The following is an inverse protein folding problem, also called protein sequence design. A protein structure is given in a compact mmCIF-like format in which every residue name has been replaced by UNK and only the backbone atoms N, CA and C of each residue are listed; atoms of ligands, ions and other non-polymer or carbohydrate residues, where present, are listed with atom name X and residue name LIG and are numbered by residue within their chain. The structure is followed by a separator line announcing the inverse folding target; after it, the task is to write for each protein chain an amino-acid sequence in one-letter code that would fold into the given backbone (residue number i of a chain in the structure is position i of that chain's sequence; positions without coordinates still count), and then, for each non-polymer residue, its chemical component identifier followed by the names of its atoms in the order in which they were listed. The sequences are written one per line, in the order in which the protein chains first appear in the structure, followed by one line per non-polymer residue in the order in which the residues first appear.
data_IF_967585055941
#
_entry.id   IF_967585055941
#
_cell.length_a   1.000
_cell.length_b   1.000
_cell.length_c   1.000
_cell.angle_alpha   90.00
_cell.angle_beta   90.00
_cell.angle_gamma   90.00
#
_symmetry.space_group_name_H-M   'P 1'
#
loop_
_entity.id
_entity.type
_entity.pdbx_description
1 polymer ?
#
# COMPACT_ATOMS: atom_id res chain seq x y z
N UNK A 1 -1.37 9.70 -6.39
CA UNK A 1 -0.05 9.45 -6.20
C UNK A 1 1.07 9.64 -7.73
N UNK A 2 2.32 10.11 -6.84
CA UNK A 2 3.05 10.77 -8.02
C UNK A 2 4.50 9.51 -8.78
N UNK A 3 4.41 8.32 -8.04
CA UNK A 3 4.90 7.16 -8.20
C UNK A 3 3.87 6.00 -8.36
N UNK A 4 4.47 4.84 -8.97
CA UNK A 4 3.84 3.62 -8.24
C UNK A 4 4.08 3.09 -6.99
N UNK A 5 2.62 2.66 -6.35
CA UNK A 5 2.80 2.00 -5.30
C UNK A 5 3.65 0.81 -4.90
N UNK A 6 3.74 -0.06 -6.10
CA UNK A 6 4.23 -1.56 -5.66
C UNK A 6 4.68 -1.78 -7.53
N UNK A 7 5.62 -2.29 -7.72
CA UNK A 7 6.15 -2.56 -9.02
C UNK A 7 7.79 -3.38 -8.94
N UNK A 8 8.21 -3.73 -10.17
CA UNK A 8 9.20 -4.02 -10.29
C UNK A 8 10.29 -3.50 -10.56
N UNK A 9 11.41 -2.86 -9.60
CA UNK A 9 12.13 -2.03 -10.13
C UNK A 9 13.50 -2.68 -11.27
N UNK A 10 13.01 -3.09 -12.42
CA UNK A 10 13.95 -3.59 -13.42
C UNK A 10 15.46 -2.89 -13.80
N UNK A 11 15.36 -1.49 -13.21
CA UNK A 11 16.90 -1.01 -12.94
C UNK A 11 17.56 -1.46 -11.92
N UNK A 12 17.28 -2.25 -10.77
CA UNK A 12 17.75 -2.32 -9.79
C UNK A 12 18.38 -4.13 -9.83
N UNK A 13 17.14 -4.44 -9.83
CA UNK A 13 17.48 -6.10 -10.03
C UNK A 13 15.80 -6.95 -10.47
N UNK A 14 15.61 -7.41 -10.85
CA UNK A 14 14.71 -8.03 -11.50
C UNK A 14 14.17 -9.07 -10.55
N UNK A 15 13.28 -8.92 -9.76
CA UNK A 15 12.63 -10.04 -8.98
C UNK A 15 11.78 -10.71 -10.11
N UNK A 16 11.52 -12.41 -9.63
CA UNK A 16 10.87 -13.18 -10.52
C UNK A 16 9.25 -12.75 -10.14
N UNK A 17 8.86 -12.63 -11.55
CA UNK A 17 7.44 -12.38 -11.92
C UNK A 17 6.69 -13.08 -11.47
N UNK A 18 5.33 -12.93 -10.73
CA UNK A 18 4.15 -13.92 -10.31
C UNK A 18 3.05 -13.38 -10.97
N UNK A 19 2.89 -14.22 -12.08
CA UNK A 19 1.53 -13.75 -12.73
C UNK A 19 0.27 -13.38 -12.14
N UNK A 20 -0.35 -12.26 -11.86
CA UNK A 20 -1.04 -11.80 -10.69
C UNK A 20 -0.66 -11.20 -10.11
N UNK A 21 0.28 -10.83 -9.66
CA UNK A 21 1.03 -10.25 -8.83
C UNK A 21 2.06 -8.58 -8.93
N UNK A 22 1.37 -7.81 -8.20
CA UNK A 22 2.32 -6.59 -8.23
C UNK A 22 3.54 -6.15 -7.61
N UNK A 23 4.00 -7.35 -7.56
CA UNK A 23 5.14 -7.46 -7.51
C UNK A 23 5.62 -7.24 -5.95
N UNK A 24 6.55 -5.82 -5.55
CA UNK A 24 7.24 -5.62 -4.30
C UNK A 24 6.43 -4.00 -4.14
N UNK A 25 6.30 -3.53 -2.56
CA UNK A 25 6.14 -2.11 -2.61
C UNK A 25 7.27 -1.06 -2.72
N UNK A 26 7.09 0.04 -3.61
CA UNK A 26 8.30 0.84 -4.08
C UNK A 26 8.83 1.28 -2.64
N UNK A 27 10.22 1.63 -2.10
CA UNK A 27 10.53 2.57 -1.11
C UNK A 27 9.61 3.54 -1.08
N UNK A 28 9.76 4.36 0.14
CA UNK A 28 8.58 4.98 0.48
C UNK A 28 7.13 4.48 0.90
N UNK A 29 6.68 3.59 0.45
CA UNK A 29 5.55 3.16 0.40
C UNK A 29 5.58 2.05 1.55
N UNK A 30 5.07 1.91 2.74
CA UNK A 30 5.12 1.08 3.56
C UNK A 30 3.29 0.33 3.38
N UNK A 31 3.04 -0.49 2.45
CA UNK A 31 1.86 -1.46 2.33
C UNK A 31 1.79 -2.36 3.44
N UNK A 32 0.99 -2.07 4.24
CA UNK A 32 0.03 -2.98 4.91
C UNK A 32 -1.22 -3.70 4.82
N UNK A 33 -1.72 -5.10 5.43
CA UNK A 33 -3.05 -5.63 4.71
C UNK A 33 -3.34 -5.34 6.44
N UNK A 34 -4.87 -4.90 6.68
CA UNK A 34 -5.18 -5.00 7.29
C UNK A 34 -6.82 -5.63 7.46
N UNK A 35 -6.90 -5.83 8.75
CA UNK A 35 -8.50 -6.62 8.43
C UNK A 35 -9.36 -5.90 8.61
N UNK A 36 -10.90 -6.05 8.72
CA UNK A 36 -12.06 -5.22 9.48
C UNK A 36 -11.87 -4.64 10.67
N UNK A 37 -10.97 -4.83 11.47
CA UNK A 37 -10.34 -4.34 12.70
C UNK A 37 -9.87 -3.15 12.77
N UNK A 38 -9.22 -3.37 11.53
CA UNK A 38 -7.85 -2.60 11.40
C UNK A 38 -6.60 -2.96 11.47
N UNK A 39 -6.64 -3.99 11.95
CA UNK A 39 -5.17 -4.82 12.44
C UNK A 39 -4.39 -5.65 11.36
N UNK A 40 -3.33 -5.62 11.39
CA UNK A 40 -2.20 -6.16 10.19
C UNK A 40 -2.43 -7.34 10.03
N UNK A 41 -2.61 -8.08 8.80
CA UNK A 41 -3.42 -9.46 8.74
C UNK A 41 -1.38 -10.79 8.76
N UNK A 42 -1.27 -11.61 8.85
CA UNK A 42 -0.35 -12.70 8.34
C UNK A 42 -0.52 -12.31 7.10
N UNK A 43 0.97 -12.62 5.95
CA UNK A 43 0.82 -12.75 5.18
C UNK A 43 0.23 -14.11 4.64
N UNK A 44 -0.61 -14.29 2.85
CA UNK A 44 -1.63 -14.73 2.67
C UNK A 44 -3.06 -14.64 3.29
N UNK A 45 -2.92 -13.73 3.80
CA UNK A 45 -4.60 -13.47 4.33
C UNK A 45 -4.68 -12.58 3.30
N UNK A 46 -6.22 -12.21 2.91
CA UNK A 46 -7.12 -11.25 2.80
C UNK A 46 -7.03 -10.30 3.60
N UNK A 47 -7.49 -8.84 2.97
CA UNK A 47 -7.46 -7.48 3.88
C UNK A 47 -7.64 -6.47 2.81
N UNK A 48 -7.76 -5.20 3.22
CA UNK A 48 -7.71 -4.45 2.92
C UNK A 48 -6.30 -3.79 3.27
N UNK A 49 -6.12 -3.00 1.57
CA UNK A 49 -4.77 -2.50 1.53
C UNK A 49 -4.48 -0.55 1.57
N UNK A 50 -3.77 -0.78 3.40
CA UNK A 50 -3.80 0.30 3.83
C UNK A 50 -1.71 0.79 3.62
N UNK A 51 -2.07 1.85 3.82
CA UNK A 51 -0.53 2.25 3.45
C UNK A 51 -0.27 3.69 4.88
N UNK A 52 0.49 2.78 5.34
CA UNK A 52 0.93 3.79 6.28
C UNK A 52 1.32 4.98 6.54
N UNK A 53 1.25 6.01 7.22
CA UNK A 53 1.05 7.62 7.30
C UNK A 53 2.67 7.57 8.05
N UNK A 54 3.36 8.55 7.96
CA UNK A 54 3.45 9.78 6.81
C UNK A 54 3.44 8.79 5.59
N UNK A 55 2.65 9.38 4.82
CA UNK A 55 2.83 9.01 2.85
C UNK A 55 4.15 9.93 2.55
N UNK A 56 4.48 9.11 1.62
CA UNK A 56 6.10 9.90 0.75
C UNK A 56 5.35 10.49 0.02
N UNK A 57 6.66 12.02 -0.08
CA UNK A 57 6.33 13.03 -0.69
C UNK A 57 5.58 12.94 -1.87
N UNK A 58 4.91 13.46 -2.89
CA UNK A 58 3.98 12.40 -3.83
C UNK A 58 2.36 11.85 -3.72
N UNK A 59 2.24 11.98 -2.62
CA UNK A 59 1.01 11.50 -2.50
C UNK A 59 -0.11 12.33 -2.36
N UNK A 60 -1.50 12.24 -3.07
CA UNK A 60 -2.62 13.09 -3.27
C UNK A 60 -2.64 13.80 -1.86
N UNK A 61 -2.30 15.23 -1.83
CA UNK A 61 -2.62 15.77 -0.02
C UNK A 61 -3.94 16.02 -0.14
N UNK A 62 -5.17 16.39 -1.25
CA UNK A 62 -6.68 16.25 -1.00
C UNK A 62 -7.32 16.04 -2.50
N UNK A 63 -8.45 16.00 -2.44
CA UNK A 63 -9.84 15.84 -3.43
C UNK A 63 -9.74 17.48 -4.00
N UNK A 64 -9.54 17.34 -4.79
CA UNK A 64 -10.09 19.12 -5.58
C UNK A 64 -11.72 19.55 -5.12
N UNK A 65 -11.25 20.68 -4.56
CA UNK A 65 -12.80 21.56 -3.94
C UNK A 65 -13.57 20.59 -2.87
N UNK A 66 -12.74 19.55 -2.59
CA UNK A 66 -13.64 18.64 -1.15
C UNK A 66 -12.37 17.97 -0.57
N UNK A 67 -12.26 18.30 0.51
CA UNK A 67 -10.95 17.93 1.20
C UNK A 67 -11.85 17.12 2.12
N UNK A 68 -13.08 17.51 3.01
CA UNK A 68 -13.72 16.51 3.53
C UNK A 68 -13.90 14.99 3.09
N UNK A 69 -14.12 14.82 1.69
CA UNK A 69 -14.78 13.22 0.81
C UNK A 69 -13.24 12.51 1.05
N UNK A 70 -11.96 13.24 0.88
CA UNK A 70 -10.43 12.72 0.89
C UNK A 70 -10.84 12.09 2.27
N UNK A 71 -10.83 12.96 3.40
CA UNK A 71 -10.32 12.86 4.92
C UNK A 71 -11.36 11.51 5.41
N UNK A 72 -12.75 11.62 5.06
CA UNK A 72 -13.66 10.15 4.86
C UNK A 72 -13.59 9.35 4.11
N UNK A 73 -13.19 9.46 3.21
CA UNK A 73 -13.37 8.28 2.07
C UNK A 73 -11.57 7.61 2.34
N UNK A 74 -10.23 7.96 2.64
CA UNK A 74 -8.83 7.31 2.86
C UNK A 74 -8.95 7.42 3.66
N UNK A 75 -9.13 8.35 4.55
CA UNK A 75 -8.13 8.42 5.83
C UNK A 75 -9.02 7.87 7.18
N UNK A 76 -10.46 8.17 7.28
CA UNK A 76 -10.94 7.90 8.44
C UNK A 76 -11.56 6.30 8.93
N UNK A 77 -10.82 5.09 8.01
CA UNK A 77 -11.52 3.98 7.88
C UNK A 77 -10.37 3.00 8.84
N UNK A 78 -9.29 3.35 8.95
CA UNK A 78 -8.07 2.93 9.58
C UNK A 78 -7.16 4.71 10.29
N UNK A 79 -7.49 4.66 11.54
CA UNK A 79 -6.89 5.97 12.28
C UNK A 79 -5.23 5.59 11.69
N UNK A 80 -4.66 6.80 10.99
CA UNK A 80 -3.03 6.76 10.35
C UNK A 80 -2.55 5.97 9.36
N UNK A 81 -3.75 5.39 8.70
CA UNK A 81 -3.23 4.74 7.66
C UNK A 81 -4.14 5.45 6.39
N UNK A 82 -3.83 5.12 5.32
CA UNK A 82 -4.23 5.32 4.10
C UNK A 82 -5.09 4.39 3.47
N UNK A 83 -6.11 4.02 3.05
CA UNK A 83 -6.96 3.07 2.39
C UNK A 83 -7.18 3.55 1.16
N UNK A 84 -6.63 2.73 0.32
CA UNK A 84 -6.95 2.82 -1.09
C UNK A 84 -8.11 2.38 -1.31
N UNK A 85 -8.96 1.57 -0.33
CA UNK A 85 -10.49 0.87 -1.34
C UNK A 85 -10.47 -0.58 -2.06
N UNK A 86 -8.64 -0.77 -2.45
CA UNK A 86 -8.58 -2.20 -2.65
C UNK A 86 -8.22 -3.31 -1.81
N UNK A 87 -9.02 -4.49 -2.19
CA UNK A 87 -9.24 -5.72 -1.11
C UNK A 87 -7.78 -6.61 -1.87
N UNK A 88 -7.14 -7.34 -1.35
CA UNK A 88 -5.87 -7.69 -1.25
C UNK A 88 -5.48 -8.47 -0.46
N UNK A 89 -3.96 -9.29 -0.64
CA UNK A 89 -3.55 -10.03 0.33
C UNK A 89 -2.22 -10.09 -0.07
N UNK A 90 -0.96 -9.70 0.73
CA UNK A 90 0.59 -10.13 0.64
C UNK A 90 1.14 -11.22 0.91
N UNK A 91 1.39 -11.90 -0.70
CA UNK A 91 1.99 -13.02 -0.49
C UNK A 91 3.16 -12.48 0.22
N UNK A 92 3.30 -13.58 0.83
CA UNK A 92 5.11 -14.20 1.22
C UNK A 92 6.19 -14.36 0.49
N UNK A 93 6.72 -13.08 -0.36
CA UNK A 93 7.51 -13.14 -1.23
C UNK A 93 9.11 -12.81 -0.71
N UNK A 94 10.14 -13.58 -0.86
CA UNK A 94 11.46 -13.43 -0.09
C UNK A 94 11.95 -12.40 -0.02
N UNK A 95 11.53 -12.07 1.55
CA UNK A 95 12.28 -10.80 2.17
C UNK A 95 13.85 -10.88 1.70
N UNK A 96 14.19 -9.72 1.10
CA UNK A 96 15.34 -9.12 1.10
C UNK A 96 15.10 -8.35 1.98
N UNK A 97 16.22 -8.95 3.10
CA UNK A 97 15.96 -8.54 4.56
C UNK A 97 16.62 -7.35 4.97
N UNK A 98 17.21 -6.36 3.76
CA UNK A 98 17.99 -5.47 4.00
C UNK A 98 18.16 -4.40 3.02
N UNK A 99 17.11 -3.19 2.82
CA UNK A 99 17.55 -2.40 2.58
C UNK A 99 16.46 -1.19 3.54
#
# INVERSE_FOLDING_TARGET
MGWAIAGNPTGIEMMPVKAGSSTKPIPGYQVEILDELGEPVKPNQQGFVALKRPLPPSCLPTVWRNHDRFETGYLSQFPGYYVSGDGGYLMKMVTCSSW
#
